data_IF_277132571679
#
_entry.id   IF_277132571679
#
_cell.length_a   1.000
_cell.length_b   1.000
_cell.length_c   1.000
_cell.angle_alpha   90.00
_cell.angle_beta   90.00
_cell.angle_gamma   90.00
#
_symmetry.space_group_name_H-M   'P 1'
#
loop_
_entity.id
_entity.type
_entity.pdbx_description
1 polymer ?
#
# COMPACT_ATOMS: atom_id res chain seq x y z
N UNK A 1 -43.63 -22.82 36.67
CA UNK A 1 -43.77 -21.33 36.07
C UNK A 1 -42.70 -20.87 35.97
N UNK A 2 -42.05 -20.62 34.95
CA UNK A 2 -40.49 -20.11 34.21
C UNK A 2 -40.62 -18.86 34.10
N UNK A 3 -39.61 -18.04 35.02
CA UNK A 3 -40.10 -16.39 34.64
C UNK A 3 -39.07 -15.78 33.46
N UNK A 4 -40.07 -15.45 32.64
CA UNK A 4 -39.33 -15.00 30.92
C UNK A 4 -38.49 -13.66 32.09
N UNK A 5 -36.83 -13.69 32.10
CA UNK A 5 -36.33 -12.62 31.76
C UNK A 5 -36.31 -11.52 30.96
N UNK A 6 -36.46 -10.36 30.89
CA UNK A 6 -36.77 -9.18 30.26
C UNK A 6 -35.16 -9.48 29.93
N UNK A 7 -34.76 -8.84 28.58
CA UNK A 7 -33.62 -8.64 28.31
C UNK A 7 -33.93 -6.92 27.55
N UNK A 8 -33.58 -5.94 28.76
CA UNK A 8 -33.49 -5.13 28.46
C UNK A 8 -32.71 -5.00 27.00
N UNK A 9 -32.96 -4.39 26.15
CA UNK A 9 -32.02 -3.70 25.20
C UNK A 9 -31.58 -2.47 25.36
N UNK A 10 -30.10 -2.38 25.29
CA UNK A 10 -29.05 -1.61 25.71
C UNK A 10 -30.19 -0.30 24.76
N UNK A 11 -29.75 0.74 25.02
CA UNK A 11 -29.60 1.92 24.00
C UNK A 11 -28.81 1.32 22.83
N UNK A 12 -29.36 1.40 21.74
CA UNK A 12 -28.48 1.42 20.51
C UNK A 12 -28.24 3.51 20.30
N UNK A 13 -26.73 4.17 21.03
CA UNK A 13 -26.58 5.19 20.87
C UNK A 13 -26.62 5.34 18.88
N UNK A 14 -27.92 5.79 18.44
CA UNK A 14 -27.11 6.00 17.19
C UNK A 14 -26.49 7.63 17.24
N UNK A 15 -25.41 7.16 16.79
CA UNK A 15 -24.12 8.83 16.71
C UNK A 15 -24.59 8.72 15.26
N UNK A 16 -24.94 10.23 15.33
CA UNK A 16 -25.34 10.90 14.27
C UNK A 16 -24.14 11.70 13.63
N UNK A 17 -23.49 10.85 12.88
CA UNK A 17 -22.43 11.93 12.15
C UNK A 17 -23.13 12.90 11.23
N UNK A 18 -22.05 13.93 10.74
CA UNK A 18 -22.14 15.03 9.93
C UNK A 18 -22.11 14.02 8.27
N UNK A 19 -22.70 14.44 7.69
CA UNK A 19 -22.42 13.84 5.88
C UNK A 19 -20.64 14.35 5.52
N UNK A 20 -20.45 15.76 6.17
CA UNK A 20 -19.01 15.26 5.82
C UNK A 20 -18.13 14.44 7.02
N UNK A 21 -18.40 14.24 8.20
CA UNK A 21 -17.53 12.98 8.63
C UNK A 21 -17.72 11.76 7.93
N UNK A 22 -18.63 11.30 7.72
CA UNK A 22 -19.05 10.49 6.93
C UNK A 22 -18.33 10.03 5.74
N UNK A 23 -18.37 11.45 4.74
CA UNK A 23 -16.88 11.18 3.53
C UNK A 23 -15.86 11.23 3.94
N UNK A 24 -15.57 11.47 5.25
CA UNK A 24 -14.13 11.95 5.27
C UNK A 24 -13.98 9.88 5.92
N UNK A 25 -14.57 9.19 6.23
CA UNK A 25 -14.68 7.93 6.94
C UNK A 25 -14.42 6.89 5.65
N UNK A 26 -15.32 7.25 4.51
CA UNK A 26 -15.35 6.21 3.49
C UNK A 26 -13.68 7.04 2.57
N UNK A 27 -13.43 8.68 2.25
CA UNK A 27 -11.84 8.54 1.95
C UNK A 27 -11.27 7.95 2.39
N UNK A 28 -10.83 7.88 3.88
CA UNK A 28 -9.94 7.29 4.68
C UNK A 28 -9.67 5.81 4.67
N UNK A 29 -10.95 4.83 4.81
CA UNK A 29 -11.61 3.81 4.14
C UNK A 29 -10.80 3.34 2.91
N UNK A 30 -11.12 3.98 1.89
CA UNK A 30 -10.41 3.52 0.46
C UNK A 30 -8.94 3.97 0.40
N UNK A 31 -8.71 4.80 0.79
CA UNK A 31 -7.11 4.46 0.84
C UNK A 31 -6.31 3.89 1.73
N UNK A 32 -6.97 3.39 2.58
CA UNK A 32 -6.85 2.02 3.58
C UNK A 32 -6.27 0.82 2.69
N UNK A 33 -7.83 1.33 1.77
CA UNK A 33 -7.47 -0.14 1.26
C UNK A 33 -6.71 -0.25 -0.12
N UNK A 34 -6.61 0.82 -0.25
CA UNK A 34 -5.12 1.21 -1.53
C UNK A 34 -3.74 0.76 -1.15
N UNK A 35 -4.04 1.34 0.40
CA UNK A 35 -2.87 0.90 0.96
C UNK A 35 -1.72 -0.53 1.23
N UNK A 36 -3.35 -1.30 1.23
CA UNK A 36 -3.00 -2.78 2.14
C UNK A 36 -2.24 -3.52 1.42
N UNK A 37 -2.08 -3.18 -0.01
CA UNK A 37 -0.91 -4.14 -0.69
C UNK A 37 0.20 -3.07 -1.00
N UNK A 38 0.53 -2.35 -0.67
CA UNK A 38 1.67 -1.82 -0.45
C UNK A 38 2.93 -2.31 -0.32
N UNK A 39 3.93 -2.71 -0.57
CA UNK A 39 5.19 -3.07 -0.50
C UNK A 39 6.22 -2.30 -0.44
N UNK A 40 7.07 -1.84 0.90
CA UNK A 40 8.55 -1.29 1.07
C UNK A 40 9.65 -1.64 0.92
N UNK A 41 9.98 -1.48 -0.19
CA UNK A 41 11.24 -2.05 -0.25
C UNK A 41 12.62 -1.31 0.27
N UNK A 42 13.71 -1.28 1.14
CA UNK A 42 15.01 -0.87 1.28
C UNK A 42 16.46 -1.68 0.85
N UNK A 43 16.90 -0.44 0.74
CA UNK A 43 18.77 -1.35 0.37
C UNK A 43 18.77 -1.15 -1.44
N UNK A 44 17.98 -1.03 -1.68
CA UNK A 44 17.50 -1.25 -3.19
C UNK A 44 18.64 0.23 -3.97
N UNK A 45 19.42 0.20 -4.34
CA UNK A 45 20.64 1.50 -4.96
C UNK A 45 20.27 2.69 -6.09
N UNK A 46 20.22 3.12 -5.89
CA UNK A 46 19.60 4.48 -6.43
C UNK A 46 20.04 4.34 -8.07
N UNK A 47 19.19 4.73 -9.17
CA UNK A 47 19.65 5.23 -10.55
C UNK A 47 20.91 5.91 -10.92
N UNK A 48 21.65 5.94 -11.66
CA UNK A 48 22.84 7.02 -11.98
C UNK A 48 21.72 7.89 -12.77
N UNK A 49 22.54 9.41 -11.73
CA UNK A 49 22.17 10.59 -12.55
C UNK A 49 22.19 10.62 -14.47
N UNK A 50 21.19 11.09 -14.79
CA UNK A 50 21.24 11.32 -16.74
C UNK A 50 20.36 9.51 -17.25
N UNK A 51 20.18 9.23 -16.28
CA UNK A 51 18.52 8.17 -16.49
C UNK A 51 17.61 8.87 -17.00
N UNK A 52 16.96 8.52 -18.27
CA UNK A 52 15.28 9.17 -18.18
C UNK A 52 14.42 8.42 -16.84
N UNK A 53 13.47 9.26 -16.70
CA UNK A 53 12.56 9.06 -15.60
C UNK A 53 12.07 6.85 -15.96
N UNK A 54 11.80 7.28 -16.97
CA UNK A 54 11.05 6.01 -17.57
C UNK A 54 11.73 4.73 -17.68
N UNK A 55 12.88 4.87 -18.21
CA UNK A 55 14.24 4.35 -17.89
C UNK A 55 14.45 3.39 -16.38
N UNK A 56 14.28 4.82 -15.43
CA UNK A 56 14.37 4.66 -13.96
C UNK A 56 13.27 3.36 -13.69
N UNK A 57 11.99 3.69 -13.38
CA UNK A 57 10.99 2.83 -13.13
C UNK A 57 11.46 1.42 -13.74
N UNK A 58 11.02 1.23 -15.13
CA UNK A 58 11.12 0.01 -15.89
C UNK A 58 12.75 -0.70 -15.26
N UNK A 59 13.55 0.07 -14.92
CA UNK A 59 14.93 -1.03 -14.43
C UNK A 59 14.51 -1.32 -12.71
N UNK A 60 13.59 -0.18 -11.79
CA UNK A 60 12.93 -0.58 -11.00
C UNK A 60 12.15 -1.36 -10.69
N UNK A 61 10.76 -1.66 -11.43
CA UNK A 61 10.02 -2.63 -11.54
C UNK A 61 11.01 -4.18 -11.78
N UNK A 62 11.71 -3.92 -13.03
CA UNK A 62 12.43 -5.87 -13.48
C UNK A 62 13.07 -5.93 -12.47
N UNK A 63 13.55 -5.26 -11.25
CA UNK A 63 14.46 -5.43 -9.76
C UNK A 63 13.70 -6.19 -8.98
N UNK A 64 12.24 -5.32 -8.71
CA UNK A 64 11.34 -5.63 -7.76
C UNK A 64 10.66 -6.89 -8.12
N UNK A 65 10.33 -7.19 -9.59
CA UNK A 65 10.02 -8.61 -9.91
C UNK A 65 10.52 -9.38 -9.82
N UNK A 66 12.31 -9.44 -9.75
CA UNK A 66 13.39 -10.58 -9.69
C UNK A 66 13.28 -10.62 -8.12
N UNK A 67 13.20 -9.72 -7.56
CA UNK A 67 13.39 -10.21 -6.00
C UNK A 67 11.88 -10.79 -5.23
N UNK A 68 10.99 -10.40 -5.96
CA UNK A 68 9.62 -11.40 -5.51
C UNK A 68 9.41 -12.67 -6.17
N UNK A 69 9.59 -13.12 -7.49
CA UNK A 69 10.35 -14.09 -8.48
C UNK A 69 11.15 -15.25 -7.37
N UNK A 70 12.42 -14.52 -6.87
CA UNK A 70 13.33 -15.31 -6.00
C UNK A 70 12.69 -15.18 -4.36
N UNK A 71 11.74 -14.77 -4.03
CA UNK A 71 11.42 -15.22 -2.93
C UNK A 71 10.29 -16.41 -2.77
N UNK A 72 9.21 -15.94 -4.06
CA UNK A 72 7.93 -16.82 -4.77
C UNK A 72 7.67 -17.00 -5.81
N UNK A 73 8.40 -18.18 -6.53
CA UNK A 73 8.74 -18.44 -7.43
C UNK A 73 7.25 -18.61 -8.17
N UNK A 74 6.07 -18.93 -7.78
CA UNK A 74 4.67 -18.98 -8.37
C UNK A 74 3.71 -17.39 -8.47
N UNK A 75 4.39 -16.17 -7.89
CA UNK A 75 3.49 -15.19 -7.88
C UNK A 75 3.93 -14.32 -8.99
N UNK A 76 3.36 -13.96 -9.47
CA UNK A 76 3.63 -12.81 -10.86
C UNK A 76 3.25 -11.66 -10.12
N UNK A 77 3.95 -10.81 -10.74
CA UNK A 77 4.13 -8.92 -10.44
C UNK A 77 3.77 -8.22 -11.41
N UNK A 78 2.63 -8.75 -12.27
CA UNK A 78 2.08 -8.17 -13.11
C UNK A 78 1.55 -6.44 -12.85
N UNK A 79 1.83 -5.51 -13.90
CA UNK A 79 1.63 -4.35 -13.63
C UNK A 79 1.94 -3.67 -11.97
N UNK A 80 3.34 -3.87 -11.50
CA UNK A 80 3.64 -3.56 -10.84
C UNK A 80 3.90 -1.83 -11.04
N UNK A 81 3.33 -1.22 -9.81
CA UNK A 81 4.22 0.35 -10.55
C UNK A 81 5.00 0.99 -8.68
N UNK A 82 6.23 1.28 -9.75
CA UNK A 82 7.06 1.60 -8.26
C UNK A 82 7.33 2.78 -8.11
N UNK A 83 7.66 3.27 -7.14
CA UNK A 83 7.87 4.94 -6.76
C UNK A 83 8.97 4.76 -5.67
N UNK A 84 9.86 5.72 -6.03
CA UNK A 84 10.76 6.01 -4.65
C UNK A 84 10.09 7.00 -3.98
N UNK A 85 10.18 6.81 -2.80
CA UNK A 85 9.57 7.63 -1.23
C UNK A 85 10.74 8.68 -0.86
N UNK A 86 10.18 9.83 -0.97
CA UNK A 86 11.34 11.31 -0.50
C UNK A 86 11.82 12.17 -1.44
N UNK A 87 12.43 12.62 -0.99
CA UNK A 87 13.25 13.83 -1.98
C UNK A 87 14.45 13.17 -2.31
N UNK A 88 14.95 13.16 -3.70
CA UNK A 88 16.16 12.79 -3.95
C UNK A 88 17.11 13.95 -3.28
N UNK A 89 18.01 13.54 -2.88
CA UNK A 89 19.11 14.34 -2.70
C UNK A 89 20.50 13.21 -2.85
N UNK A 90 21.17 14.36 -3.14
CA UNK A 90 22.38 14.00 -3.94
C UNK A 90 23.93 13.67 -2.85
N UNK A 91 23.66 14.00 -1.62
CA UNK A 91 24.27 13.70 -0.99
C UNK A 91 24.04 12.79 0.25
N UNK A 92 23.01 12.53 0.27
CA UNK A 92 22.47 10.99 1.18
C UNK A 92 23.74 9.81 0.08
N UNK A 93 24.07 9.56 1.08
CA UNK A 93 24.56 7.80 1.38
C UNK A 93 23.94 6.77 1.63
N UNK A 94 22.31 7.26 1.60
CA UNK A 94 21.61 5.70 1.74
C UNK A 94 20.84 6.02 0.62
N UNK A 95 19.96 4.61 -0.34
CA UNK A 95 19.49 5.08 -0.73
C UNK A 95 17.40 5.20 -0.66
N UNK A 96 16.79 5.62 -1.14
CA UNK A 96 15.69 5.57 -0.98
C UNK A 96 14.98 4.63 -0.80
N UNK A 97 13.73 4.34 -0.11
CA UNK A 97 12.68 3.51 -0.35
C UNK A 97 12.01 3.41 -1.99
N UNK A 98 11.76 1.90 -2.09
CA UNK A 98 10.98 1.65 -3.12
C UNK A 98 9.37 1.49 -2.47
N UNK A 99 8.56 2.21 -3.07
CA UNK A 99 6.83 1.58 -3.15
C UNK A 99 6.42 1.08 -4.18
N UNK A 100 6.34 -0.68 -4.04
CA UNK A 100 5.92 -1.26 -5.18
C UNK A 100 3.86 -0.85 -4.78
N UNK A 101 3.19 -0.29 -5.88
CA UNK A 101 1.80 -0.96 -5.81
C UNK A 101 1.47 -1.59 -6.74
N UNK A 102 1.42 -2.94 -5.88
CA UNK A 102 0.70 -4.03 -6.72
C UNK A 102 -0.44 -4.77 -6.80
N UNK A 103 -0.88 -5.20 -8.53
CA UNK A 103 -1.96 -6.14 -8.15
C UNK A 103 -1.31 -7.70 -7.82
N UNK A 104 -0.89 -8.10 -6.90
CA UNK A 104 -0.84 -9.53 -6.46
C UNK A 104 -1.39 -10.25 -6.86
N UNK A 105 -1.52 -10.83 -8.02
CA UNK A 105 -2.40 -12.17 -8.62
C UNK A 105 -1.62 -13.52 -8.04
N UNK A 106 -2.44 -13.79 -6.98
CA UNK A 106 -2.37 -15.10 -7.18
C UNK A 106 -2.80 -16.20 -7.95
N UNK A 107 -2.19 -17.36 -8.83
CA UNK A 107 -2.61 -18.32 -9.47
C UNK A 107 -2.99 -19.60 -8.78
#
# INVERSE_FOLDING_TARGET
MVLKEKVKSNPTNSVNFSEQAWEEILLEFEERQERKSNIIMYGLPEQPFGTSKDQKIAKENDKVDTIIESIKPDVRCDGVRTQRLGKFTATSNKPRPIRSLSLITMK
#
